data_IF_245062095586
#
_entry.id   IF_245062095586
#
_cell.length_a   1.000
_cell.length_b   1.000
_cell.length_c   1.000
_cell.angle_alpha   90.00
_cell.angle_beta   90.00
_cell.angle_gamma   90.00
#
_symmetry.space_group_name_H-M   'P 1'
#
loop_
_entity.id
_entity.type
_entity.pdbx_description
1 polymer ?
#
# COMPACT_ATOMS: atom_id res chain seq x y z
N UNK A 1 3.00 -3.62 16.92
CA UNK A 1 2.46 -3.79 15.68
C UNK A 1 2.04 -3.03 15.03
N UNK A 2 1.48 -1.73 15.43
CA UNK A 2 0.96 -0.33 14.40
C UNK A 2 2.15 0.26 13.85
N UNK A 3 3.23 0.22 14.73
CA UNK A 3 4.48 1.00 14.33
C UNK A 3 5.11 0.13 12.78
N UNK A 4 5.07 -1.54 12.86
CA UNK A 4 5.81 -2.09 11.61
C UNK A 4 4.60 -1.62 10.55
N UNK A 5 3.67 -1.88 10.73
CA UNK A 5 2.77 -1.34 9.30
C UNK A 5 2.96 -0.53 8.84
N UNK A 6 2.96 0.80 9.78
CA UNK A 6 3.58 1.69 9.10
C UNK A 6 4.60 1.84 8.37
N UNK A 7 5.67 1.43 9.02
CA UNK A 7 7.07 1.23 8.71
C UNK A 7 6.85 0.40 7.29
N UNK A 8 6.25 -0.66 7.04
CA UNK A 8 6.33 -1.42 6.04
C UNK A 8 5.35 -0.57 5.14
N UNK A 9 4.42 0.11 5.45
CA UNK A 9 3.82 1.07 4.29
C UNK A 9 4.79 2.32 3.59
N UNK A 10 5.13 3.10 4.15
CA UNK A 10 6.13 3.76 4.10
C UNK A 10 7.54 2.80 3.04
N UNK A 11 8.14 2.32 3.48
CA UNK A 11 8.91 0.97 2.43
C UNK A 11 8.00 1.09 1.08
N UNK A 12 6.88 0.68 1.10
CA UNK A 12 6.18 0.03 -0.02
C UNK A 12 6.10 1.10 -1.07
N UNK A 13 5.96 2.39 -0.49
CA UNK A 13 5.89 3.59 -1.47
C UNK A 13 7.17 3.80 -1.71
N UNK A 14 7.90 3.72 -1.32
CA UNK A 14 9.40 4.25 -1.15
C UNK A 14 10.00 2.91 -2.50
N UNK A 15 10.03 2.02 -2.16
CA UNK A 15 10.52 0.67 -3.36
C UNK A 15 9.67 1.35 -4.68
N UNK A 16 8.99 1.67 -4.55
CA UNK A 16 7.86 2.19 -5.93
C UNK A 16 8.52 4.04 -6.36
N UNK A 17 9.41 4.45 -5.72
CA UNK A 17 9.12 5.75 -6.12
C UNK A 17 8.43 6.73 -5.74
N UNK A 18 7.63 6.40 -4.94
CA UNK A 18 6.39 7.51 -4.62
C UNK A 18 6.64 7.65 -2.91
N UNK A 19 6.01 9.47 -2.75
CA UNK A 19 6.71 9.70 -1.95
C UNK A 19 5.40 10.68 -1.22
N UNK A 20 4.86 10.35 -0.08
CA UNK A 20 3.34 10.65 0.06
C UNK A 20 3.31 12.41 0.33
N UNK A 21 2.03 13.17 -0.60
CA UNK A 21 1.68 14.27 -0.89
C UNK A 21 0.85 14.90 -0.04
N UNK A 22 0.22 13.98 0.89
CA UNK A 22 -0.13 14.65 2.39
C UNK A 22 -0.01 13.96 3.52
N UNK A 23 -0.35 14.28 4.83
CA UNK A 23 -0.01 14.07 6.71
C UNK A 23 -0.04 12.12 6.00
N UNK A 24 0.94 11.50 6.71
CA UNK A 24 0.79 9.98 6.56
C UNK A 24 -0.26 9.81 8.16
N UNK A 25 -0.85 10.36 8.82
CA UNK A 25 -1.62 10.16 9.94
C UNK A 25 -2.73 9.25 9.67
N UNK A 26 -3.25 9.28 8.25
CA UNK A 26 -4.19 8.44 7.72
C UNK A 26 -3.55 6.80 7.80
N UNK A 27 -2.79 6.98 6.99
CA UNK A 27 -2.07 5.74 7.14
C UNK A 27 -2.26 4.88 8.79
N UNK A 28 -1.09 5.81 9.71
CA UNK A 28 -1.37 5.08 10.61
C UNK A 28 -2.82 4.79 11.51
N UNK A 29 -3.93 5.76 11.41
CA UNK A 29 -5.11 5.80 11.78
C UNK A 29 -5.85 4.40 11.06
N UNK A 30 -6.04 4.39 9.94
CA UNK A 30 -6.40 3.56 8.77
C UNK A 30 -6.05 2.14 8.70
N UNK A 31 -5.21 1.98 7.84
CA UNK A 31 -4.38 0.57 7.65
C UNK A 31 -3.85 0.02 8.47
N UNK A 32 -4.17 0.08 10.13
CA UNK A 32 -3.76 -1.03 11.15
C UNK A 32 -5.55 -2.08 11.22
N UNK A 33 -6.17 -1.15 10.77
CA UNK A 33 -7.78 -1.57 11.71
C UNK A 33 -8.46 -1.68 10.18
N UNK A 34 -7.83 -1.04 9.15
CA UNK A 34 -8.98 -1.87 8.27
C UNK A 34 -8.40 -2.95 6.87
N UNK A 35 -7.21 -2.61 6.87
CA UNK A 35 -6.36 -3.72 6.27
C UNK A 35 -5.86 -2.92 4.85
N UNK A 36 -6.60 -1.70 4.47
CA UNK A 36 -6.66 -0.64 3.05
C UNK A 36 -6.55 0.97 3.40
N UNK A 37 -5.84 1.37 2.74
CA UNK A 37 -6.42 3.14 2.73
C UNK A 37 -5.93 3.61 1.37
N UNK A 38 -6.69 4.71 0.89
CA UNK A 38 -5.97 5.37 -0.29
C UNK A 38 -5.12 6.73 0.39
N UNK A 39 -3.94 6.98 -0.44
CA UNK A 39 -3.37 8.35 0.08
C UNK A 39 -2.82 8.58 -1.15
N UNK A 40 -2.24 10.20 -1.07
CA UNK A 40 -2.08 10.93 -2.07
C UNK A 40 -0.80 10.89 -1.77
N UNK A 41 0.41 10.90 -3.42
CA UNK A 41 1.18 10.53 -4.02
C UNK A 41 1.99 11.42 -4.45
N UNK A 42 3.08 11.57 -4.95
CA UNK A 42 4.06 12.10 -6.06
C UNK A 42 4.74 11.37 -6.51
N UNK A 43 4.79 11.15 -7.69
CA UNK A 43 5.70 10.23 -8.67
C UNK A 43 7.25 10.47 -8.30
N UNK A 44 8.39 10.26 -8.66
CA UNK A 44 9.66 10.33 -8.64
C UNK A 44 9.74 11.85 -9.82
N UNK A 45 8.91 12.01 -10.65
CA UNK A 45 8.81 13.68 -11.09
C UNK A 45 8.17 14.74 -10.25
N UNK A 46 7.57 14.49 -9.21
CA UNK A 46 6.92 15.17 -8.35
C UNK A 46 5.39 15.65 -8.62
N UNK A 47 4.36 15.14 -10.15
CA UNK A 47 3.38 14.84 -10.54
C UNK A 47 2.52 14.02 -9.63
N UNK A 48 1.07 14.57 -9.43
CA UNK A 48 0.03 14.15 -7.86
C UNK A 48 -0.54 12.57 -9.05
N UNK A 49 -0.24 11.68 -7.81
CA UNK A 49 -0.83 10.16 -8.10
C UNK A 49 -1.52 9.71 -6.84
N UNK A 50 -2.33 8.88 -7.26
CA UNK A 50 -3.42 8.16 -5.55
C UNK A 50 -2.65 6.84 -5.31
N UNK A 51 -2.48 6.24 -4.28
CA UNK A 51 -1.91 4.82 -4.20
C UNK A 51 -2.54 4.46 -3.55
N UNK A 52 -2.95 2.96 -3.58
CA UNK A 52 -3.64 2.22 -2.21
C UNK A 52 -3.20 1.33 -1.72
N UNK A 53 -2.82 1.34 -0.49
CA UNK A 53 -2.10 0.96 0.25
C UNK A 53 -2.46 -0.55 0.67
N UNK A 54 -2.52 -1.69 0.86
CA UNK A 54 -3.32 -3.11 1.78
C UNK A 54 -2.34 -3.94 2.44
N UNK A 55 -2.68 -4.27 3.54
CA UNK A 55 -2.37 -5.15 4.35
C UNK A 55 -2.76 -6.77 3.78
N UNK A 56 -1.71 -7.45 3.53
CA UNK A 56 -1.85 -8.91 2.81
C UNK A 56 -2.24 -9.85 4.29
N UNK A 57 -2.72 -10.71 3.94
CA UNK A 57 -2.75 -11.96 5.02
C UNK A 57 -1.47 -12.74 5.71
N UNK A 58 -0.53 -12.69 4.76
CA UNK A 58 1.11 -12.76 5.52
C UNK A 58 1.44 -11.41 6.20
N UNK A 59 0.97 -10.58 6.50
CA UNK A 59 1.78 -9.47 7.29
C UNK A 59 2.35 -8.42 6.45
N UNK A 60 2.61 -8.68 4.80
CA UNK A 60 3.38 -7.96 4.13
C UNK A 60 2.41 -6.63 3.54
N UNK A 61 2.91 -5.45 3.20
CA UNK A 61 2.05 -4.28 2.57
C UNK A 61 2.35 -4.26 1.00
N UNK A 62 1.83 -4.44 0.64
CA UNK A 62 1.38 -3.83 -1.04
C UNK A 62 1.03 -2.70 -1.38
N UNK A 63 1.39 -1.57 -2.38
CA UNK A 63 1.49 -0.39 -2.80
C UNK A 63 1.14 -0.58 -4.07
N UNK A 64 -0.04 -0.23 -4.92
CA UNK A 64 -0.72 0.20 -6.24
C UNK A 64 -1.32 1.47 -6.40
N UNK A 65 -0.81 1.59 -7.96
CA UNK A 65 -1.03 3.04 -8.35
C UNK A 65 -2.37 3.01 -8.36
N UNK A 66 -3.54 4.08 -8.82
CA UNK A 66 -5.06 3.89 -9.08
C UNK A 66 -4.61 3.82 -10.45
N UNK A 67 -3.92 4.29 -11.60
CA UNK A 67 -4.41 3.67 -12.94
C UNK A 67 -3.27 2.29 -13.19
N UNK A 68 -2.82 1.45 -12.06
CA UNK A 68 -2.56 0.75 -12.55
C UNK A 68 -3.95 -0.73 -12.79
N UNK A 69 -3.84 -1.44 -13.78
CA UNK A 69 -4.67 -2.60 -13.71
C UNK A 69 -4.96 -3.25 -12.23
N UNK A 70 -5.62 -3.59 -12.19
CA UNK A 70 -6.40 -4.45 -11.23
C UNK A 70 -5.67 -5.58 -11.35
N UNK A 71 -4.75 -6.31 -10.21
CA UNK A 71 -4.06 -7.17 -10.50
C UNK A 71 -4.98 -8.82 -10.13
N UNK A 72 -5.70 -9.27 -11.02
CA UNK A 72 -6.77 -9.96 -10.83
C UNK A 72 -5.54 -11.52 -10.92
N UNK A 73 -5.06 -11.69 -10.62
CA UNK A 73 -4.13 -12.85 -10.73
C UNK A 73 -5.02 -13.74 -9.43
N UNK A 74 -5.86 -14.52 -9.62
CA UNK A 74 -6.35 -15.51 -8.76
C UNK A 74 -4.93 -16.15 -7.57
N UNK A 75 -5.06 -16.04 -6.31
CA UNK A 75 -3.88 -16.20 -5.98
C UNK A 75 -4.57 -18.28 -5.75
N UNK A 76 -3.41 -18.93 -6.67
CA UNK A 76 -4.00 -20.34 -6.07
C UNK A 76 -3.32 -21.05 -4.70
N UNK A 77 -4.72 -20.98 -4.50
CA UNK A 77 -5.00 -22.19 -2.90
C UNK A 77 -4.67 -23.39 -4.17
N UNK A 78 -3.55 -23.69 -3.59
CA UNK A 78 -2.51 -24.91 -3.93
C UNK A 78 -3.38 -26.05 -3.01
N UNK A 79 -4.56 -26.28 -2.80
CA UNK A 79 -4.97 -27.36 -2.20
C UNK A 79 -4.03 -28.64 -2.50
N UNK A 80 -2.91 -28.77 -1.42
CA UNK A 80 -2.27 -30.26 -1.34
C UNK A 80 -3.22 -30.98 -0.87
N UNK A 81 -3.63 -32.23 -1.95
CA UNK A 81 -3.97 -33.15 -1.31
C UNK A 81 -2.87 -34.26 -0.95
#
# INVERSE_FOLDING_TARGET
>A
MTDSVYKMAISALEERGLTLAESPNRIFLILPGYGRVNVAVRNSEGEPDTATLTVRFDGSVSCRLSHEPRDNTPRVVIVLR
#
